data_IF_893836735517
#
_entry.id   IF_893836735517
#
_cell.length_a   1.000
_cell.length_b   1.000
_cell.length_c   1.000
_cell.angle_alpha   90.00
_cell.angle_beta   90.00
_cell.angle_gamma   90.00
#
_symmetry.space_group_name_H-M   'P 1'
#
loop_
_entity.id
_entity.type
_entity.pdbx_description
1 polymer ?
#
# COMPACT_ATOMS: atom_id res chain seq x y z
N UNK A 1 48.17 -33.01 -4.90
CA UNK A 1 47.13 -32.19 -5.24
C UNK A 1 46.67 -31.22 -4.10
N UNK A 2 46.98 -29.95 -3.70
CA UNK A 2 45.99 -29.28 -2.81
C UNK A 2 44.55 -28.44 -3.30
N UNK A 3 43.91 -28.88 -3.02
CA UNK A 3 42.47 -28.59 -3.62
C UNK A 3 41.92 -27.03 -2.79
N UNK A 4 41.71 -26.41 -3.97
CA UNK A 4 41.51 -24.70 -3.93
C UNK A 4 40.66 -24.67 -2.74
N UNK A 5 40.40 -23.47 -1.71
CA UNK A 5 39.25 -23.67 -0.72
C UNK A 5 37.94 -23.10 -2.08
N UNK A 6 36.97 -23.36 -1.65
CA UNK A 6 35.76 -23.22 -1.39
C UNK A 6 35.36 -21.99 -1.50
N UNK A 7 34.31 -21.08 -2.45
CA UNK A 7 34.06 -19.43 -1.93
C UNK A 7 33.90 -19.20 -0.31
N UNK A 8 33.09 -20.27 -0.14
CA UNK A 8 31.91 -20.05 1.22
C UNK A 8 33.08 -20.48 2.39
N UNK A 9 34.12 -21.50 1.76
CA UNK A 9 35.30 -21.75 2.91
C UNK A 9 36.33 -20.30 3.20
N UNK A 10 36.77 -19.68 2.42
CA UNK A 10 36.97 -18.50 2.02
C UNK A 10 36.27 -17.02 2.88
N UNK A 11 35.01 -17.62 2.43
CA UNK A 11 34.31 -15.99 3.17
C UNK A 11 34.01 -16.86 4.93
N UNK A 12 33.93 -17.94 5.21
CA UNK A 12 33.82 -18.08 6.72
C UNK A 12 35.12 -18.19 7.36
N UNK A 13 36.52 -17.66 6.91
CA UNK A 13 37.70 -17.83 7.18
C UNK A 13 37.98 -16.22 7.92
N UNK A 14 37.36 -15.00 6.96
CA UNK A 14 36.83 -14.30 7.10
C UNK A 14 35.87 -13.84 8.08
N UNK A 15 35.25 -14.42 8.49
CA UNK A 15 34.23 -14.26 9.29
C UNK A 15 33.15 -13.97 8.94
N UNK A 16 32.71 -13.78 8.06
CA UNK A 16 31.56 -14.36 7.55
C UNK A 16 30.74 -15.24 7.81
N UNK A 17 29.18 -14.73 8.08
CA UNK A 17 28.07 -16.19 8.19
C UNK A 17 27.52 -16.57 7.07
N UNK A 18 27.83 -18.26 6.61
CA UNK A 18 27.63 -18.37 5.18
C UNK A 18 26.40 -19.61 4.97
N UNK A 19 25.33 -19.29 4.58
CA UNK A 19 24.37 -20.02 4.40
C UNK A 19 23.74 -20.50 3.12
N UNK A 20 24.21 -22.06 3.00
CA UNK A 20 23.64 -22.70 1.62
C UNK A 20 22.12 -22.80 1.49
N UNK A 21 21.35 -22.45 0.60
CA UNK A 21 20.60 -22.29 -0.26
C UNK A 21 20.37 -23.62 -1.11
N UNK A 22 21.03 -24.11 -1.84
CA UNK A 22 21.50 -24.96 -2.74
C UNK A 22 22.70 -25.06 -3.49
N UNK A 23 22.59 -25.55 -4.75
CA UNK A 23 23.77 -26.01 -5.78
C UNK A 23 23.91 -24.84 -6.16
N UNK A 24 25.15 -24.22 -6.22
CA UNK A 24 25.68 -22.81 -6.28
C UNK A 24 25.06 -21.32 -5.69
N UNK A 25 24.33 -21.58 -4.56
CA UNK A 25 23.51 -20.17 -4.48
C UNK A 25 23.51 -20.41 -2.57
N UNK A 26 24.43 -19.17 -1.80
CA UNK A 26 24.19 -19.13 -0.93
C UNK A 26 24.18 -17.59 -0.60
N UNK A 27 23.35 -17.10 0.77
CA UNK A 27 23.05 -16.09 2.01
C UNK A 27 24.61 -16.34 2.25
N UNK A 28 25.58 -14.68 2.55
CA UNK A 28 26.15 -14.03 3.26
C UNK A 28 26.28 -13.22 3.91
N UNK A 29 25.96 -13.26 5.16
CA UNK A 29 25.66 -12.18 6.38
C UNK A 29 27.20 -11.95 6.90
N UNK A 30 27.26 -10.64 6.92
CA UNK A 30 28.41 -10.21 8.21
C UNK A 30 28.36 -10.79 9.18
N UNK A 31 29.55 -10.69 10.13
CA UNK A 31 29.93 -11.23 11.27
C UNK A 31 28.81 -10.52 12.15
N UNK A 32 28.02 -11.27 13.56
CA UNK A 32 27.08 -10.98 14.24
C UNK A 32 25.86 -10.33 13.88
N UNK A 33 25.89 -10.30 12.14
CA UNK A 33 24.51 -10.48 12.04
C UNK A 33 23.52 -12.17 11.39
N UNK A 34 22.73 -12.36 12.64
CA UNK A 34 22.10 -13.45 12.09
C UNK A 34 20.86 -13.01 11.14
N UNK A 35 20.75 -13.92 10.96
CA UNK A 35 19.21 -14.45 9.26
C UNK A 35 19.18 -15.53 9.74
N UNK A 36 17.50 -15.08 9.49
CA UNK A 36 16.57 -16.33 9.14
C UNK A 36 16.48 -16.69 7.62
N UNK A 37 16.39 -17.89 7.60
CA UNK A 37 16.38 -18.46 5.84
C UNK A 37 15.54 -19.53 5.99
N UNK A 38 13.95 -18.93 5.42
CA UNK A 38 12.94 -20.04 5.71
C UNK A 38 12.89 -20.11 4.30
N UNK A 39 12.47 -21.84 3.81
CA UNK A 39 12.69 -22.20 2.47
C UNK A 39 10.88 -22.33 2.04
N UNK A 40 10.40 -21.72 0.94
CA UNK A 40 8.84 -21.11 0.97
C UNK A 40 8.32 -22.49 -0.25
N UNK A 41 9.23 -22.51 -1.17
CA UNK A 41 9.34 -23.67 -2.61
C UNK A 41 10.40 -24.28 -2.61
N UNK A 42 10.72 -25.43 -3.30
CA UNK A 42 11.87 -26.22 -3.64
C UNK A 42 13.30 -25.41 -4.19
N UNK A 43 12.95 -23.90 -5.01
CA UNK A 43 13.58 -22.97 -5.09
C UNK A 43 14.05 -21.57 -4.56
N UNK A 44 12.71 -21.46 -3.76
CA UNK A 44 12.56 -19.94 -3.48
C UNK A 44 12.48 -19.99 -1.85
N UNK A 45 13.00 -18.71 -1.42
CA UNK A 45 13.91 -18.94 0.02
C UNK A 45 13.27 -17.31 0.53
N UNK A 46 12.31 -16.97 1.49
CA UNK A 46 12.34 -15.97 2.22
C UNK A 46 13.53 -16.04 3.25
N UNK A 47 13.85 -15.00 3.36
CA UNK A 47 15.57 -14.29 3.74
C UNK A 47 15.52 -12.97 4.62
N UNK A 48 15.28 -12.85 6.05
CA UNK A 48 15.06 -12.30 7.09
C UNK A 48 16.63 -11.63 8.10
N UNK A 49 17.11 -9.94 7.96
CA UNK A 49 17.55 -10.32 9.43
C UNK A 49 16.88 -10.14 10.59
N UNK A 50 17.70 -11.55 11.65
CA UNK A 50 16.85 -11.44 12.72
C UNK A 50 17.71 -10.40 13.80
N UNK A 51 16.89 -9.62 14.46
CA UNK A 51 16.59 -8.01 15.76
C UNK A 51 16.32 -9.31 16.66
N UNK A 52 17.04 -9.20 17.26
CA UNK A 52 16.45 -10.07 18.75
C UNK A 52 15.81 -11.21 18.54
N UNK A 53 15.35 -11.90 19.83
CA UNK A 53 14.07 -12.86 19.51
C UNK A 53 13.38 -12.77 18.51
N UNK A 54 13.15 -14.11 17.34
CA UNK A 54 12.34 -14.26 16.56
C UNK A 54 10.60 -13.78 16.46
N UNK A 55 10.33 -12.74 16.06
CA UNK A 55 9.13 -11.76 15.86
C UNK A 55 8.37 -12.28 14.91
N UNK A 56 7.47 -13.97 14.80
CA UNK A 56 6.75 -14.47 13.86
C UNK A 56 5.81 -13.42 13.28
N UNK A 57 5.25 -12.43 14.13
CA UNK A 57 3.97 -11.19 13.37
C UNK A 57 4.68 -10.20 12.84
N UNK A 58 6.22 -9.71 12.70
CA UNK A 58 6.99 -9.34 12.07
C UNK A 58 7.58 -10.02 10.71
N UNK A 59 7.84 -11.22 11.02
CA UNK A 59 8.05 -11.86 9.66
C UNK A 59 6.76 -12.37 8.89
N UNK A 60 5.61 -12.69 9.26
CA UNK A 60 4.27 -12.99 8.60
C UNK A 60 4.39 -11.55 8.12
N UNK A 61 4.18 -9.97 8.62
CA UNK A 61 3.93 -8.80 7.70
C UNK A 61 4.94 -8.84 6.63
N UNK A 62 5.80 -8.91 6.94
CA UNK A 62 7.06 -9.04 6.25
C UNK A 62 6.70 -9.32 4.81
N UNK A 63 6.47 -10.71 5.24
CA UNK A 63 6.09 -11.70 4.25
C UNK A 63 4.95 -11.18 2.83
N UNK A 64 3.42 -10.83 4.12
CA UNK A 64 2.23 -10.10 3.31
C UNK A 64 2.65 -8.80 2.67
N UNK A 65 3.56 -7.94 3.43
CA UNK A 65 3.84 -6.78 2.39
C UNK A 65 4.81 -6.68 1.26
N UNK A 66 5.48 -7.88 1.12
CA UNK A 66 6.22 -8.57 0.09
C UNK A 66 5.60 -8.76 -1.12
N UNK A 67 4.50 -9.82 -0.99
CA UNK A 67 3.28 -10.48 -1.99
C UNK A 67 2.45 -9.72 -2.01
N UNK A 68 1.84 -8.46 -1.12
CA UNK A 68 0.90 -7.45 -1.77
C UNK A 68 1.83 -6.51 -2.91
N UNK A 69 2.82 -5.97 -2.55
CA UNK A 69 3.87 -5.27 -3.77
C UNK A 69 4.03 -5.96 -4.73
N UNK A 70 4.27 -7.49 -4.86
CA UNK A 70 4.65 -7.92 -6.27
C UNK A 70 3.04 -8.09 -6.48
N UNK A 71 1.93 -8.34 -6.04
CA UNK A 71 0.79 -8.16 -7.07
C UNK A 71 0.21 -6.97 -7.49
N UNK A 72 0.71 -5.98 -6.32
CA UNK A 72 0.32 -4.46 -6.92
C UNK A 72 1.40 -4.31 -8.36
N UNK A 73 2.50 -4.38 -8.13
CA UNK A 73 3.37 -4.23 -9.50
C UNK A 73 2.61 -5.09 -10.89
N UNK A 74 2.27 -6.61 -10.26
CA UNK A 74 2.00 -7.29 -11.57
C UNK A 74 0.27 -6.87 -12.24
N UNK A 75 -0.41 -6.36 -11.34
CA UNK A 75 -1.71 -5.55 -11.67
C UNK A 75 -1.65 -4.18 -12.40
N UNK A 76 -0.71 -2.97 -11.82
CA UNK A 76 -0.11 -2.38 -12.76
C UNK A 76 -0.15 -2.47 -14.43
N UNK A 77 1.02 -3.71 -14.70
CA UNK A 77 1.53 -3.93 -15.78
C UNK A 77 0.53 -4.70 -16.40
N UNK A 78 -0.55 -5.48 -15.98
CA UNK A 78 -1.42 -6.28 -16.56
C UNK A 78 -2.49 -5.33 -17.04
N UNK A 79 -2.97 -4.40 -16.47
CA UNK A 79 -3.50 -3.51 -16.73
C UNK A 79 -3.36 -2.11 -17.34
N UNK A 80 -2.02 -1.94 -17.71
CA UNK A 80 -1.31 -1.12 -18.92
C UNK A 80 -1.40 0.27 -17.63
N UNK A 81 -1.11 0.49 -16.55
CA UNK A 81 -1.46 1.51 -15.33
C UNK A 81 -0.39 2.60 -16.18
N UNK A 82 -0.96 3.79 -16.55
CA UNK A 82 -0.45 4.71 -16.55
C UNK A 82 -0.72 6.19 -15.53
N UNK A 83 -1.58 5.62 -14.86
CA UNK A 83 -2.08 6.65 -13.70
C UNK A 83 -2.35 6.31 -12.32
N UNK A 84 -1.56 6.63 -11.27
CA UNK A 84 -2.43 6.28 -10.35
C UNK A 84 -2.68 7.21 -8.87
N UNK A 85 -3.81 7.36 -8.37
CA UNK A 85 -4.39 8.52 -7.59
C UNK A 85 -4.15 7.90 -6.52
N UNK A 86 -3.43 8.27 -5.57
CA UNK A 86 -3.03 7.47 -3.97
C UNK A 86 -3.63 8.47 -3.45
N UNK A 87 -4.94 8.50 -2.63
CA UNK A 87 -5.29 9.05 -1.48
C UNK A 87 -5.40 8.53 -0.14
N UNK A 88 -4.86 9.75 0.39
CA UNK A 88 -4.54 9.84 1.67
C UNK A 88 -2.64 9.06 1.62
N UNK A 89 -2.28 10.38 1.15
CA UNK A 89 -0.68 9.91 0.89
C UNK A 89 0.20 9.78 1.68
N UNK A 90 -0.10 10.53 2.73
CA UNK A 90 1.09 11.01 4.08
C UNK A 90 1.82 11.75 3.44
N UNK A 91 3.13 10.90 3.88
CA UNK A 91 4.43 12.13 3.23
C UNK A 91 4.93 10.98 2.46
N UNK A 92 4.06 10.35 1.47
CA UNK A 92 4.47 9.39 0.19
C UNK A 92 5.23 8.12 0.40
N UNK A 93 4.96 7.72 1.14
CA UNK A 93 5.45 6.65 1.03
C UNK A 93 5.26 5.43 0.00
N UNK A 94 3.52 5.25 -0.25
CA UNK A 94 3.21 4.30 -1.31
C UNK A 94 4.06 4.88 -2.72
N UNK A 95 4.01 6.11 -2.94
CA UNK A 95 4.54 6.37 -4.48
C UNK A 95 5.87 6.27 -4.73
N UNK A 96 6.51 6.15 -3.46
CA UNK A 96 7.49 6.37 -2.93
C UNK A 96 8.19 4.61 -3.86
N UNK A 97 7.02 3.46 -2.96
CA UNK A 97 7.17 1.84 -3.19
C UNK A 97 7.30 1.98 -4.64
N UNK A 98 6.19 2.52 -5.34
CA UNK A 98 5.58 2.29 -6.69
C UNK A 98 6.97 2.20 -7.59
N UNK A 99 7.47 3.90 -7.44
CA UNK A 99 8.86 3.88 -8.25
C UNK A 99 9.74 3.33 -8.03
N UNK A 100 10.79 2.36 -6.63
CA UNK A 100 10.86 1.33 -6.55
C UNK A 100 11.13 0.51 -7.03
N UNK A 101 9.53 -0.12 -7.65
CA UNK A 101 9.08 -1.08 -7.85
C UNK A 101 8.78 -1.07 -9.66
N UNK A 102 9.51 0.57 -9.68
CA UNK A 102 9.75 0.40 -11.40
C UNK A 102 8.53 1.06 -12.18
N UNK A 103 7.87 1.25 -11.39
CA UNK A 103 6.22 2.12 -11.91
C UNK A 103 6.45 3.42 -12.43
N UNK A 104 6.87 3.85 -13.92
CA UNK A 104 7.12 5.20 -14.46
C UNK A 104 5.73 6.20 -14.96
N UNK A 105 4.74 5.46 -14.35
CA UNK A 105 3.28 6.44 -14.99
C UNK A 105 3.06 7.41 -14.09
N UNK A 106 2.14 7.96 -14.51
CA UNK A 106 1.86 9.50 -13.30
C UNK A 106 1.57 9.31 -12.04
N UNK A 107 2.04 9.59 -11.31
CA UNK A 107 0.82 9.20 -9.55
C UNK A 107 0.62 10.84 -9.42
N UNK A 108 -0.63 10.65 -8.86
CA UNK A 108 -1.07 12.08 -8.43
C UNK A 108 -1.69 11.70 -6.95
N UNK A 109 -0.75 12.11 -5.95
CA UNK A 109 -0.92 12.06 -4.46
C UNK A 109 -1.91 12.88 -3.79
N UNK A 110 -2.87 12.91 -2.96
CA UNK A 110 -3.93 13.86 -2.52
C UNK A 110 -3.37 13.86 -0.77
N UNK A 111 -3.02 14.66 -0.36
CA UNK A 111 -3.01 14.76 1.19
C UNK A 111 -3.32 15.73 2.12
N UNK A 112 -4.52 16.31 2.67
CA UNK A 112 -5.09 17.12 3.03
C UNK A 112 -4.65 17.90 4.45
N UNK A 113 -3.44 17.48 5.24
CA UNK A 113 -2.74 18.27 6.41
C UNK A 113 -1.60 19.03 5.92
N UNK A 114 -1.54 20.69 5.75
CA UNK A 114 -0.64 20.96 5.17
C UNK A 114 1.08 21.03 5.46
N UNK A 115 1.44 20.64 6.69
CA UNK A 115 2.57 20.18 7.17
C UNK A 115 3.25 18.74 6.57
N UNK A 116 1.71 18.05 6.57
CA UNK A 116 2.32 16.65 5.90
C UNK A 116 2.41 16.53 4.57
N UNK A 117 1.57 17.61 3.90
CA UNK A 117 1.59 18.07 2.05
C UNK A 117 2.65 18.31 1.69
N UNK A 118 3.78 19.35 2.60
CA UNK A 118 4.68 19.84 2.16
C UNK A 118 6.56 18.90 2.05
N UNK A 119 5.78 18.10 3.33
CA UNK A 119 6.94 17.06 3.40
C UNK A 119 6.75 15.87 2.22
N UNK A 120 5.23 16.09 1.56
CA UNK A 120 5.21 15.08 0.36
C UNK A 120 5.34 15.73 -0.71
N UNK A 121 5.53 17.33 -1.02
CA UNK A 121 5.78 17.91 -2.12
C UNK A 121 7.39 18.04 -2.15
N UNK A 122 8.12 18.09 -1.20
CA UNK A 122 9.50 17.67 -0.91
C UNK A 122 9.90 16.43 -1.73
N UNK A 123 9.54 14.58 -1.08
CA UNK A 123 9.79 13.70 -1.45
C UNK A 123 9.28 13.70 -3.38
N UNK A 124 8.63 14.40 -3.89
CA UNK A 124 8.11 14.58 -4.92
C UNK A 124 8.77 15.31 -6.20
N UNK A 125 9.47 16.45 -5.35
CA UNK A 125 10.21 17.28 -6.17
C UNK A 125 10.70 17.21 -7.62
N UNK A 126 11.58 15.79 -7.25
CA UNK A 126 12.69 15.88 -8.34
C UNK A 126 11.87 14.91 -9.42
N UNK A 127 10.29 14.38 -9.12
CA UNK A 127 9.57 13.53 -10.01
C UNK A 127 9.34 13.90 -11.01
N UNK A 128 9.00 14.78 -12.38
CA UNK A 128 8.00 15.69 -13.14
C UNK A 128 6.48 14.83 -12.89
N UNK A 129 6.63 13.13 -13.14
CA UNK A 129 5.38 12.96 -13.05
C UNK A 129 4.68 12.40 -11.59
N UNK A 130 4.92 13.11 -11.10
CA UNK A 130 4.47 13.18 -9.43
C UNK A 130 3.67 14.28 -9.09
N UNK A 131 2.34 14.77 -9.47
CA UNK A 131 1.78 16.07 -8.64
C UNK A 131 0.49 15.76 -7.35
N UNK A 132 1.13 16.83 -6.77
CA UNK A 132 0.42 16.89 -5.02
C UNK A 132 -0.76 17.80 -4.91
N UNK A 133 -1.96 16.80 -4.46
CA UNK A 133 -2.74 18.29 -4.07
C UNK A 133 -2.98 18.19 -2.63
N UNK A 134 -3.06 19.41 -2.05
CA UNK A 134 -3.40 19.54 -0.58
C UNK A 134 -4.98 19.58 -0.40
N UNK A 135 -5.12 18.69 -0.23
CA UNK A 135 -6.81 18.58 -0.14
C UNK A 135 -7.25 17.17 0.22
N UNK A 136 -8.18 16.70 0.94
CA UNK A 136 -9.32 15.09 0.83
C UNK A 136 -9.79 15.11 -0.49
N UNK A 137 -9.99 13.59 -0.66
CA UNK A 137 -11.57 13.49 -1.36
C UNK A 137 -12.46 12.98 -0.86
N UNK A 138 -13.79 13.56 -1.11
CA UNK A 138 -14.74 13.11 -0.23
C UNK A 138 -16.09 13.39 -1.81
N UNK A 139 -17.21 12.63 -1.25
CA UNK A 139 -18.49 13.19 -1.77
C UNK A 139 -18.92 14.46 -1.93
N UNK A 140 -18.68 15.48 -1.56
CA UNK A 140 -18.98 16.80 -1.34
C UNK A 140 -17.76 17.73 -1.32
N UNK A 141 -17.67 18.92 -2.33
CA UNK A 141 -16.88 20.30 -2.13
C UNK A 141 -16.76 20.87 -1.14
N UNK A 142 -16.06 20.81 0.65
CA UNK A 142 -16.38 21.57 1.67
C UNK A 142 -14.64 21.61 2.51
N UNK A 143 -15.30 22.88 3.20
CA UNK A 143 -14.37 23.08 4.04
C UNK A 143 -14.88 22.39 5.49
N UNK A 144 -13.98 21.58 6.16
CA UNK A 144 -14.23 21.00 7.54
C UNK A 144 -13.09 20.55 8.27
N UNK A 145 -12.86 20.10 9.13
CA UNK A 145 -12.08 19.26 10.03
C UNK A 145 -11.50 18.23 10.27
N UNK A 146 -10.21 17.84 10.10
CA UNK A 146 -9.23 16.32 10.56
C UNK A 146 -9.02 16.28 12.13
N UNK A 147 -9.04 15.45 12.35
CA UNK A 147 -8.20 14.99 13.57
C UNK A 147 -6.94 14.32 13.38
N UNK A 148 -5.79 15.47 13.37
CA UNK A 148 -4.30 15.36 12.74
C UNK A 148 -3.55 14.49 14.11
N UNK A 149 -2.81 13.49 13.68
CA UNK A 149 -2.76 12.30 14.78
C UNK A 149 -1.15 12.13 14.39
N UNK A 150 -0.20 11.32 15.21
CA UNK A 150 0.99 10.88 15.19
C UNK A 150 1.22 9.76 13.80
N UNK A 151 2.17 9.80 12.88
CA UNK A 151 1.92 8.83 11.95
C UNK A 151 1.14 9.31 10.54
N UNK A 152 0.51 7.63 10.78
CA UNK A 152 -0.82 8.01 9.67
C UNK A 152 -2.40 7.46 10.20
N UNK A 153 -2.08 8.14 11.10
CA UNK A 153 -3.62 8.01 11.97
C UNK A 153 -4.45 8.81 11.93
N UNK A 154 -3.97 10.43 10.94
CA UNK A 154 -5.49 11.20 11.04
C UNK A 154 -6.28 11.13 10.25
N UNK A 155 -7.49 11.24 10.67
CA UNK A 155 -8.18 10.55 10.10
C UNK A 155 -9.99 12.13 9.70
N UNK A 156 -10.81 12.37 9.58
CA UNK A 156 -11.88 12.77 9.66
C UNK A 156 -12.66 12.32 10.38
N UNK A 157 -12.97 11.05 10.68
CA UNK A 157 -13.61 10.03 11.67
C UNK A 157 -12.71 10.39 13.13
N UNK A 158 -13.99 10.23 14.22
CA UNK A 158 -13.35 10.59 15.34
C UNK A 158 -13.14 9.10 15.28
N UNK A 159 -12.04 9.09 16.84
CA UNK A 159 -11.74 7.29 16.69
C UNK A 159 -12.95 7.02 18.02
N UNK A 160 -12.77 5.72 17.39
CA UNK A 160 -14.32 5.07 18.62
C UNK A 160 -12.84 4.45 19.61
N UNK A 161 -14.08 3.79 20.50
CA UNK A 161 -13.51 3.01 21.62
C UNK A 161 -12.44 2.08 21.89
N UNK A 162 -12.81 1.17 20.61
CA UNK A 162 -11.72 -0.05 20.43
C UNK A 162 -10.47 0.40 19.76
N UNK A 163 -10.94 1.25 19.14
CA UNK A 163 -9.67 2.64 18.58
C UNK A 163 -8.83 2.78 19.51
N UNK A 164 -9.17 3.73 20.44
CA UNK A 164 -8.53 4.42 21.52
C UNK A 164 -7.89 3.18 22.51
N UNK A 165 -8.57 1.98 22.42
CA UNK A 165 -8.19 1.16 23.34
C UNK A 165 -6.92 0.16 22.95
N UNK A 166 -7.03 -0.27 21.49
CA UNK A 166 -6.15 -0.78 20.65
C UNK A 166 -4.97 0.07 20.47
N UNK A 167 -4.92 1.59 20.39
CA UNK A 167 -4.02 2.34 20.14
C UNK A 167 -3.70 3.88 20.53
N UNK A 168 -2.75 3.38 21.10
CA UNK A 168 -2.45 5.06 22.44
C UNK A 168 -2.72 6.29 20.96
N UNK A 169 -2.24 6.19 20.03
CA UNK A 169 -2.50 7.59 19.12
C UNK A 169 -3.28 7.72 18.60
N UNK A 170 -4.53 7.00 19.17
CA UNK A 170 -5.70 7.19 18.96
C UNK A 170 -6.86 8.08 19.60
N UNK A 171 -6.22 8.11 21.11
CA UNK A 171 -6.37 8.81 21.99
C UNK A 171 -6.47 10.22 22.09
N UNK A 172 -5.24 11.03 21.26
CA UNK A 172 -5.38 12.74 20.91
C UNK A 172 -5.19 12.39 20.01
N UNK A 173 -5.63 13.60 19.41
CA UNK A 173 -5.56 14.28 17.83
C UNK A 173 -6.00 15.94 17.85
N UNK A 174 -5.51 16.92 17.44
CA UNK A 174 -5.35 18.30 17.18
C UNK A 174 -6.35 18.24 15.77
N UNK A 175 -7.34 19.13 15.70
CA UNK A 175 -8.40 19.11 14.79
C UNK A 175 -7.59 20.55 13.87
N UNK A 176 -7.64 20.76 12.80
CA UNK A 176 -6.98 21.31 11.83
C UNK A 176 -7.82 21.78 10.58
N UNK A 177 -8.17 22.13 9.66
CA UNK A 177 -9.23 22.88 8.62
C UNK A 177 -8.27 22.59 7.66
N UNK A 178 -9.48 21.54 6.99
CA UNK A 178 -8.35 21.04 5.22
C UNK A 178 -9.88 21.33 4.53
N UNK A 179 -9.43 21.42 3.17
CA UNK A 179 -10.26 20.87 2.02
C UNK A 179 -10.74 19.85 1.61
N UNK A 180 -11.97 19.23 1.49
CA UNK A 180 -12.51 18.11 1.00
C UNK A 180 -13.08 18.64 -0.46
N UNK A 181 -12.56 17.75 -1.54
CA UNK A 181 -13.42 17.67 -3.27
C UNK A 181 -13.22 16.82 -3.43
N UNK A 182 -14.66 16.86 -4.27
CA UNK A 182 -14.78 15.58 -5.65
C UNK A 182 -14.19 15.44 -5.94
N UNK A 183 -13.98 14.47 -6.22
CA UNK A 183 -12.73 13.35 -7.12
C UNK A 183 -12.87 14.04 -9.06
N UNK A 184 -14.99 14.16 -9.06
CA UNK A 184 -15.03 14.24 -10.32
C UNK A 184 -14.83 15.00 -11.12
N UNK A 185 -14.61 16.37 -9.97
CA UNK A 185 -14.59 17.74 -10.29
C UNK A 185 -12.67 17.67 -10.65
N UNK A 186 -12.03 17.14 -10.37
CA UNK A 186 -10.70 16.91 -10.60
C UNK A 186 -9.89 15.96 -11.41
N UNK A 187 -11.18 14.85 -11.84
CA UNK A 187 -10.66 14.03 -13.11
C UNK A 187 -9.97 14.73 -14.11
N UNK A 188 -10.48 15.21 -15.08
CA UNK A 188 -10.00 15.97 -15.94
C UNK A 188 -8.61 16.37 -15.87
N UNK A 189 -8.53 16.99 -14.85
CA UNK A 189 -6.90 17.28 -15.00
C UNK A 189 -5.83 16.91 -13.92
N UNK A 190 -6.30 15.37 -13.11
CA UNK A 190 -5.47 15.05 -12.87
C UNK A 190 -5.08 13.77 -14.59
N UNK A 191 -5.77 13.82 -15.50
CA UNK A 191 -4.90 12.59 -16.18
C UNK A 191 -4.90 13.48 -17.72
N UNK A 192 -5.06 15.25 -17.74
CA UNK A 192 -4.83 15.97 -18.41
C UNK A 192 -3.09 15.22 -18.51
N UNK A 193 -3.03 15.40 -20.36
CA UNK A 193 -1.84 15.22 -21.20
C UNK A 193 -1.34 13.52 -21.51
N UNK A 194 -2.25 12.64 -20.63
CA UNK A 194 -1.87 11.50 -20.75
C UNK A 194 -3.08 10.88 -22.00
N UNK A 195 -2.59 9.83 -22.86
CA UNK A 195 -3.13 9.42 -23.85
C UNK A 195 -3.35 8.29 -22.90
N UNK A 196 -4.10 7.95 -23.80
CA UNK A 196 -5.32 7.02 -23.14
C UNK A 196 -5.27 6.02 -21.79
N UNK A 197 -5.62 7.35 -20.65
CA UNK A 197 -5.39 6.91 -19.27
C UNK A 197 -6.38 5.62 -18.86
N UNK A 198 -5.44 4.90 -18.37
CA UNK A 198 -5.92 3.50 -17.46
C UNK A 198 -5.34 4.56 -16.13
N UNK A 199 -6.68 4.23 -15.47
CA UNK A 199 -6.53 5.09 -14.06
C UNK A 199 -6.59 3.79 -12.95
N UNK A 200 -5.26 3.69 -12.09
CA UNK A 200 -5.41 2.65 -10.20
C UNK A 200 -5.69 3.89 -9.29
N UNK A 201 -6.59 3.61 -8.65
CA UNK A 201 -6.95 4.21 -7.33
C UNK A 201 -6.89 3.45 -6.19
N UNK A 202 -5.64 4.20 -5.37
CA UNK A 202 -5.84 3.95 -4.48
C UNK A 202 -6.44 4.52 -3.13
N UNK A 203 -7.46 3.98 -2.10
CA UNK A 203 -7.87 4.80 -1.01
C UNK A 203 -7.09 4.01 0.24
N UNK A 204 -6.96 5.22 1.62
CA UNK A 204 -6.29 4.71 2.42
C UNK A 204 -6.14 6.15 3.52
N UNK A 205 -7.59 6.24 3.57
CA UNK A 205 -8.04 7.68 4.29
C UNK A 205 -8.30 7.50 5.58
N UNK A 206 -8.03 6.48 6.74
CA UNK A 206 -8.53 6.20 7.32
C UNK A 206 -9.77 5.92 7.97
N UNK A 207 -10.77 5.59 7.12
CA UNK A 207 -11.94 5.10 7.43
C UNK A 207 -12.73 6.17 6.72
N UNK A 208 -12.56 7.21 6.07
CA UNK A 208 -13.28 7.83 4.93
C UNK A 208 -13.11 7.63 3.56
N UNK A 209 -12.69 6.23 3.38
CA UNK A 209 -12.41 5.83 1.67
C UNK A 209 -14.05 5.66 1.26
N UNK A 210 -14.99 5.42 1.55
CA UNK A 210 -16.35 5.32 1.09
C UNK A 210 -16.66 6.31 0.21
N UNK A 211 -16.86 7.48 1.38
CA UNK A 211 -16.96 8.81 0.57
C UNK A 211 -15.71 9.37 -0.48
N UNK A 212 -14.56 9.10 0.07
CA UNK A 212 -13.47 9.48 -0.99
C UNK A 212 -13.84 8.30 -2.54
N UNK A 213 -14.44 7.58 -2.57
CA UNK A 213 -15.16 6.27 -3.30
C UNK A 213 -16.29 6.98 -4.36
N UNK A 214 -16.85 7.16 -3.14
CA UNK A 214 -18.70 7.82 -3.98
C UNK A 214 -18.18 9.28 -4.55
N UNK A 215 -17.41 9.83 -4.38
CA UNK A 215 -17.03 11.35 -5.11
C UNK A 215 -15.87 11.00 -6.25
N UNK A 216 -15.95 9.93 -6.64
CA UNK A 216 -15.68 9.64 -7.87
C UNK A 216 -16.77 9.70 -9.07
N UNK A 217 -18.01 9.55 -8.15
CA UNK A 217 -19.20 9.29 -9.24
C UNK A 217 -19.45 8.79 -10.54
N UNK A 218 -20.10 9.39 -11.99
CA UNK A 218 -19.97 8.65 -12.95
C UNK A 218 -18.08 7.72 -13.66
N UNK A 219 -16.92 8.60 -12.92
CA UNK A 219 -15.72 8.70 -13.14
C UNK A 219 -14.96 7.16 -12.81
N UNK A 220 -16.46 6.82 -12.00
CA UNK A 220 -15.57 5.43 -11.47
C UNK A 220 -15.44 4.27 -11.78
N UNK A 221 -16.60 4.33 -13.66
CA UNK A 221 -16.08 3.58 -14.80
C UNK A 221 -14.63 3.42 -15.68
N UNK A 222 -14.29 4.74 -15.22
CA UNK A 222 -12.64 5.05 -15.80
C UNK A 222 -11.32 4.42 -15.39
N UNK A 223 -12.10 3.89 -13.57
CA UNK A 223 -10.72 3.25 -13.00
C UNK A 223 -11.05 1.84 -13.22
N UNK A 224 -9.70 1.38 -13.95
CA UNK A 224 -9.25 0.33 -14.30
C UNK A 224 -9.10 -1.09 -12.90
N UNK A 225 -8.62 -0.32 -11.62
CA UNK A 225 -8.49 -1.17 -10.87
C UNK A 225 -8.39 -0.34 -9.59
N UNK A 226 -8.16 -0.83 -8.45
CA UNK A 226 -8.26 -0.26 -6.95
C UNK A 226 -8.01 -0.73 -5.96
N UNK A 227 -7.41 -0.25 -4.60
CA UNK A 227 -7.17 -0.81 -3.53
C UNK A 227 -7.51 0.02 -2.44
N UNK A 228 -7.83 -0.71 -1.28
CA UNK A 228 -9.13 0.22 -0.67
C UNK A 228 -8.40 -0.37 1.11
N UNK A 229 -8.13 0.50 2.31
CA UNK A 229 -8.02 -0.61 2.97
C UNK A 229 -9.52 -0.65 4.34
N UNK A 230 -9.53 -1.68 4.38
CA UNK A 230 -10.91 -1.93 4.76
C UNK A 230 -11.24 -2.60 5.92
N UNK A 231 -11.70 -2.67 6.68
CA UNK A 231 -12.00 -2.69 8.60
C UNK A 231 -12.49 -3.55 8.93
N UNK A 232 -11.87 -5.16 9.27
CA UNK A 232 -12.16 -6.04 9.91
C UNK A 232 -13.33 -5.74 11.55
N UNK A 233 -12.58 -4.66 12.05
CA UNK A 233 -13.23 -3.91 12.96
C UNK A 233 -12.69 -2.43 13.16
N UNK A 234 -14.08 -1.34 13.05
CA UNK A 234 -14.15 0.08 13.14
C UNK A 234 -13.10 0.38 14.09
N UNK A 235 -11.69 1.18 13.81
CA UNK A 235 -11.15 1.56 14.61
C UNK A 235 -11.54 3.52 14.86
N UNK A 236 -12.34 3.78 13.78
CA UNK A 236 -12.94 5.14 13.80
C UNK A 236 -14.64 4.87 13.99
N UNK A 237 -15.25 6.05 14.56
CA UNK A 237 -16.67 5.56 14.33
C UNK A 237 -17.29 6.12 13.19
N UNK A 238 -17.97 5.57 12.85
CA UNK A 238 -18.83 6.11 11.65
C UNK A 238 -18.58 5.09 10.25
N UNK A 239 -16.62 4.46 10.77
CA UNK A 239 -16.16 3.56 9.74
C UNK A 239 -16.91 2.44 9.29
N UNK A 240 -16.87 1.85 7.64
CA UNK A 240 -17.79 1.07 7.31
C UNK A 240 -16.94 -0.56 7.83
N UNK A 241 -17.75 -1.84 7.81
CA UNK A 241 -16.95 -2.56 7.97
C UNK A 241 -17.09 -3.37 6.75
N UNK A 242 -15.48 -4.11 6.50
CA UNK A 242 -15.58 -5.04 5.81
C UNK A 242 -16.58 -5.63 4.66
N UNK A 243 -17.53 -5.82 5.11
CA UNK A 243 -19.02 -6.69 4.20
C UNK A 243 -19.09 -5.62 3.34
N UNK A 244 -19.59 -4.49 3.95
CA UNK A 244 -20.19 -3.08 3.80
C UNK A 244 -19.80 -2.51 2.36
N UNK A 245 -18.23 -2.23 3.13
CA UNK A 245 -17.65 -1.40 1.94
C UNK A 245 -17.04 -2.92 1.10
N UNK A 246 -16.94 -4.34 0.80
CA UNK A 246 -16.67 -4.78 -0.47
C UNK A 246 -17.73 -5.10 -1.24
N UNK A 247 -19.19 -5.02 -0.49
CA UNK A 247 -20.09 -5.06 -1.12
C UNK A 247 -20.81 -3.91 -2.06
N UNK A 248 -20.16 -2.55 -1.84
CA UNK A 248 -20.30 -1.52 -2.48
C UNK A 248 -19.36 -1.29 -3.55
N UNK A 249 -17.93 -2.19 -3.67
CA UNK A 249 -17.19 -1.83 -4.62
C UNK A 249 -17.53 -2.85 -5.72
N UNK A 250 -18.08 -3.97 -5.23
CA UNK A 250 -18.59 -5.03 -6.12
C UNK A 250 -19.57 -4.89 -6.64
N UNK A 251 -20.48 -3.79 -6.13
CA UNK A 251 -21.95 -3.58 -6.64
C UNK A 251 -21.56 -2.04 -7.69
N UNK A 252 -20.26 -2.01 -7.96
CA UNK A 252 -19.96 -0.53 -8.39
C UNK A 252 -18.97 -1.27 -9.88
N UNK A 253 -18.65 -2.44 -9.82
CA UNK A 253 -18.15 -3.50 -10.79
C UNK A 253 -17.04 -3.91 -10.77
N UNK A 254 -16.31 -4.04 -9.48
CA UNK A 254 -14.83 -4.11 -8.96
C UNK A 254 -14.93 -5.62 -8.58
N UNK A 255 -14.01 -6.60 -9.07
CA UNK A 255 -13.85 -7.98 -8.34
C UNK A 255 -12.29 -7.67 -7.89
N UNK A 256 -12.50 -8.69 -6.69
CA UNK A 256 -11.04 -9.05 -5.47
C UNK A 256 -9.89 -9.67 -6.14
N UNK A 257 -8.91 -9.25 -6.61
CA UNK A 257 -7.81 -9.88 -6.79
C UNK A 257 -6.80 -10.21 -5.72
N UNK A 258 -6.70 -9.56 -4.65
CA UNK A 258 -6.05 -9.93 -3.19
C UNK A 258 -6.30 -9.37 -2.24
N UNK A 259 -5.93 -9.81 -0.78
CA UNK A 259 -6.37 -9.59 0.61
C UNK A 259 -5.42 -9.71 1.54
N UNK A 260 -4.30 -8.71 1.96
CA UNK A 260 -3.41 -8.55 2.29
C UNK A 260 -3.52 -7.67 3.86
N UNK A 261 -3.18 -8.65 4.97
CA UNK A 261 -3.47 -7.85 6.15
C UNK A 261 -2.58 -7.08 6.47
N UNK A 262 -2.96 -5.64 6.82
CA UNK A 262 -2.22 -4.81 7.58
C UNK A 262 -2.06 -4.79 8.86
N UNK A 263 -2.61 -5.09 9.55
CA UNK A 263 -2.39 -5.14 11.23
C UNK A 263 -3.48 -5.92 11.52
N UNK A 264 -2.88 -6.45 12.94
CA UNK A 264 -3.67 -7.54 13.74
C UNK A 264 -3.73 -7.07 15.21
N UNK A 265 -4.66 -7.09 15.77
CA UNK A 265 -4.74 -7.21 16.97
C UNK A 265 -3.53 -7.99 17.85
N UNK A 266 -2.37 -7.58 19.11
CA UNK A 266 -1.75 -8.78 19.27
C UNK A 266 -2.20 -9.67 20.31
N UNK A 267 -3.02 -9.47 21.11
CA UNK A 267 -3.87 -10.64 22.04
C UNK A 267 -4.58 -11.74 21.60
N UNK A 268 -5.34 -11.25 20.45
CA UNK A 268 -6.85 -12.11 20.22
C UNK A 268 -6.47 -12.29 18.59
N UNK A 269 -4.86 -12.19 18.09
CA UNK A 269 -4.39 -12.19 16.44
C UNK A 269 -5.28 -11.81 15.70
N UNK A 270 -6.43 -11.51 15.75
CA UNK A 270 -7.65 -10.80 14.69
C UNK A 270 -6.72 -9.56 13.87
N UNK A 271 -7.41 -10.25 12.34
CA UNK A 271 -7.15 -8.92 11.70
C UNK A 271 -7.66 -7.70 11.78
N UNK A 272 -7.42 -6.56 11.79
CA UNK A 272 -7.82 -5.38 12.27
C UNK A 272 -8.04 -4.42 11.05
N UNK A 273 -7.38 -4.50 9.90
CA UNK A 273 -7.19 -4.33 8.72
C UNK A 273 -6.65 -4.90 7.45
N UNK A 274 -7.55 -5.05 6.41
CA UNK A 274 -6.93 -5.71 5.12
C UNK A 274 -6.70 -4.36 4.05
N UNK A 275 -5.59 -4.56 3.11
CA UNK A 275 -5.70 -4.10 1.92
C UNK A 275 -6.28 -5.11 1.06
N UNK A 276 -6.97 -4.41 -0.03
CA UNK A 276 -7.69 -5.00 -0.83
C UNK A 276 -7.73 -4.47 -2.07
N UNK A 277 -7.04 -5.26 -2.72
CA UNK A 277 -7.18 -5.33 -4.34
C UNK A 277 -7.80 -5.68 -5.27
N UNK A 278 -9.07 -5.30 -6.06
CA UNK A 278 -9.64 -5.01 -6.74
C UNK A 278 -9.26 -4.63 -8.21
N UNK A 279 -10.10 -5.07 -9.51
CA UNK A 279 -10.34 -4.56 -10.69
C UNK A 279 -11.17 -4.74 -11.42
N UNK A 280 -11.58 -3.72 -12.45
CA UNK A 280 -13.00 -3.87 -13.31
C UNK A 280 -13.14 -4.81 -14.21
N UNK A 281 -14.63 -6.07 -13.69
CA UNK A 281 -14.39 -6.88 -14.74
C UNK A 281 -14.26 -6.94 -16.32
N UNK A 282 -14.50 -5.81 -16.67
CA UNK A 282 -14.50 -5.41 -17.83
C UNK A 282 -12.74 -4.66 -18.45
N UNK A 283 -12.65 -4.19 -17.72
CA UNK A 283 -10.86 -3.54 -17.99
C UNK A 283 -10.06 -4.34 -18.35
N UNK A 284 -10.02 -5.72 -17.81
CA UNK A 284 -9.27 -6.94 -17.80
C UNK A 284 -9.33 -7.42 -19.35
N UNK A 285 -11.03 -7.67 -19.91
CA UNK A 285 -11.24 -7.85 -20.98
C UNK A 285 -10.57 -7.43 -21.79
N UNK A 286 -10.04 -5.66 -21.91
CA UNK A 286 -9.30 -5.54 -23.07
C UNK A 286 -8.25 -4.94 -23.05
N UNK A 287 -7.90 -5.83 -22.40
CA UNK A 287 -5.99 -6.37 -22.45
C UNK A 287 -5.56 -7.30 -23.04
N UNK A 288 -6.59 -8.12 -23.66
CA UNK A 288 -5.93 -9.28 -23.85
C UNK A 288 -6.04 -10.23 -22.75
N UNK A 289 -6.11 -11.85 -23.14
CA UNK A 289 -5.48 -12.91 -22.30
C UNK A 289 -3.76 -12.53 -21.64
N UNK A 290 -3.64 -12.61 -21.24
CA UNK A 290 -2.09 -12.32 -20.55
C UNK A 290 -1.24 -13.64 -21.10
N UNK A 291 -0.40 -13.31 -21.85
CA UNK A 291 0.65 -14.38 -22.29
C UNK A 291 0.84 -15.46 -21.17
N UNK A 292 0.36 -16.42 -20.98
CA UNK A 292 0.76 -17.83 -20.36
C UNK A 292 2.27 -18.00 -19.81
N UNK A 293 2.66 -17.34 -18.41
CA UNK A 293 3.91 -17.25 -18.25
C UNK A 293 4.33 -18.60 -18.28
N UNK A 294 4.96 -19.28 -19.05
CA UNK A 294 5.71 -20.91 -18.99
C UNK A 294 6.63 -21.18 -18.01
#
# INVERSE_FOLDING_TARGET
>A
MISRPSRAAVLRRLGFDVTRLGPGSAVVARPGVRINVDQVEPDSWFVNRQRGRRQVGREQKALSDYIARQHMSWLLRQLNINCVLDVGANVGQYAQRLRRGGYAGRIVSFEPVAGIAEKLREAARNDPDWRVYECALGDADEETEINVRPGSMSSLLPSSEFGKDWHERLREGEAQKISVRRRDGLFDEVIDGISDPRVYLKLDTQGYDMQAFAGAGDRLKEIAGMQSEVACVPIYDGMPRLPDQIAAYESAGFEITGMFPVTRHRATLRVIEFDVTMVRADAVSQVGAPASDG
#
